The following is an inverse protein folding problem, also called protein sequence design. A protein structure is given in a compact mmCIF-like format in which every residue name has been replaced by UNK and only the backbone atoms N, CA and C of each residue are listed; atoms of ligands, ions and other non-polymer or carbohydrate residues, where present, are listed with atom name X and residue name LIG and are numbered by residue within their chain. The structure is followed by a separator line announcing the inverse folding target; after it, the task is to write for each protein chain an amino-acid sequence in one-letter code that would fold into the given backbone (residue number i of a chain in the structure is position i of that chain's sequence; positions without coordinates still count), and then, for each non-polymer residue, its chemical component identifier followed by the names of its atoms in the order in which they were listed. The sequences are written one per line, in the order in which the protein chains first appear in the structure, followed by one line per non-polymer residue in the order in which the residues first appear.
data_IF_732417583112
#
_entry.id   IF_732417583112
#
_cell.length_a   1.000
_cell.length_b   1.000
_cell.length_c   1.000
_cell.angle_alpha   90.00
_cell.angle_beta   90.00
_cell.angle_gamma   90.00
#
_symmetry.space_group_name_H-M   'P 1'
#
loop_
_entity.id
_entity.type
_entity.pdbx_description
1 polymer ?
#
# COMPACT_ATOMS: atom_id res chain seq x y z
N UNK A 1 -32.69 -5.45 -1.59
CA UNK A 1 -32.08 -4.14 -2.09
C UNK A 1 -31.60 -4.80 -3.61
N UNK A 2 -31.43 -4.00 -4.40
CA UNK A 2 -30.82 -4.60 -5.46
C UNK A 2 -29.43 -3.77 -5.53
N UNK A 3 -28.01 -4.84 -5.22
CA UNK A 3 -27.17 -4.66 -5.37
C UNK A 3 -26.99 -5.82 -6.91
N UNK A 4 -26.27 -4.99 -7.60
CA UNK A 4 -26.41 -5.31 -8.94
C UNK A 4 -24.63 -5.26 -9.22
N UNK A 5 -24.29 -6.36 -10.32
CA UNK A 5 -23.09 -6.57 -11.38
C UNK A 5 -22.45 -6.05 -12.81
N UNK A 6 -22.14 -5.28 -12.89
CA UNK A 6 -22.24 -5.23 -15.06
C UNK A 6 -21.17 -5.08 -15.11
N UNK A 7 -20.71 -5.56 -16.22
CA UNK A 7 -19.65 -6.06 -16.44
C UNK A 7 -19.54 -5.11 -17.98
N UNK A 8 -17.41 -4.93 -18.05
CA UNK A 8 -17.24 -4.36 -19.30
C UNK A 8 -15.94 -5.12 -19.74
N UNK A 9 -15.26 -5.23 -20.93
CA UNK A 9 -14.62 -5.73 -21.80
C UNK A 9 -13.12 -4.54 -21.60
N UNK A 10 -13.81 -3.47 -22.04
CA UNK A 10 -12.68 -2.48 -22.24
C UNK A 10 -12.66 -1.09 -21.32
N UNK A 11 -11.90 -1.12 -20.43
CA UNK A 11 -12.27 0.09 -19.39
C UNK A 11 -12.05 1.56 -19.91
N UNK A 12 -11.36 1.60 -21.24
CA UNK A 12 -11.67 2.46 -22.47
C UNK A 12 -13.30 3.03 -23.28
N UNK A 13 -13.76 1.83 -23.34
CA UNK A 13 -14.64 2.04 -23.97
C UNK A 13 -16.06 1.99 -22.78
N UNK A 14 -16.32 1.74 -22.00
CA UNK A 14 -17.74 1.70 -20.73
C UNK A 14 -18.74 2.57 -21.05
N UNK A 15 -18.13 3.64 -21.58
CA UNK A 15 -19.53 4.24 -22.70
C UNK A 15 -20.26 3.76 -23.48
N UNK A 16 -19.87 3.23 -23.96
CA UNK A 16 -20.43 2.06 -24.80
C UNK A 16 -20.94 1.16 -24.74
N UNK A 17 -21.56 1.00 -23.29
CA UNK A 17 -22.04 0.10 -22.62
C UNK A 17 -23.55 0.42 -22.86
N UNK A 18 -24.41 -0.66 -22.28
CA UNK A 18 -25.92 -0.19 -22.54
C UNK A 18 -26.31 0.36 -21.19
N UNK A 19 -25.79 0.46 -20.19
CA UNK A 19 -26.14 0.70 -19.19
C UNK A 19 -25.13 1.98 -18.77
N UNK A 20 -24.39 2.51 -19.77
CA UNK A 20 -24.04 3.61 -19.21
C UNK A 20 -24.60 4.65 -18.74
N UNK A 21 -26.01 5.49 -19.71
CA UNK A 21 -26.94 5.96 -19.60
C UNK A 21 -27.28 5.92 -18.31
N UNK A 22 -27.52 5.28 -17.63
CA UNK A 22 -27.95 4.79 -16.09
C UNK A 22 -26.87 5.14 -14.82
N UNK A 23 -25.30 5.08 -15.21
CA UNK A 23 -24.52 5.01 -14.52
C UNK A 23 -24.05 6.40 -14.16
N UNK A 24 -24.21 7.25 -15.43
CA UNK A 24 -23.35 8.41 -15.91
C UNK A 24 -23.19 9.69 -14.82
N UNK A 25 -24.15 9.36 -14.22
CA UNK A 25 -25.17 10.94 -13.25
C UNK A 25 -24.85 10.39 -12.04
N UNK A 26 -24.61 8.94 -11.43
CA UNK A 26 -24.42 8.33 -10.05
C UNK A 26 -22.91 9.00 -9.80
N UNK A 27 -23.02 8.74 -8.59
CA UNK A 27 -21.51 8.58 -7.82
C UNK A 27 -20.53 7.30 -8.03
N UNK A 28 -19.27 7.59 -8.60
CA UNK A 28 -18.17 6.81 -8.85
C UNK A 28 -17.26 6.30 -7.92
N UNK A 29 -16.84 5.13 -7.27
CA UNK A 29 -15.85 4.96 -6.47
C UNK A 29 -14.73 4.16 -6.76
N UNK A 30 -13.88 4.31 -7.29
CA UNK A 30 -12.52 3.84 -7.56
C UNK A 30 -11.61 3.13 -7.16
N UNK A 31 -11.29 1.96 -7.71
CA UNK A 31 -10.75 1.41 -6.55
C UNK A 31 -8.60 1.88 -6.11
N UNK A 32 -8.57 2.78 -7.19
CA UNK A 32 -7.61 4.01 -6.96
C UNK A 32 -7.48 4.99 -7.44
N UNK A 33 -6.63 5.88 -6.89
CA UNK A 33 -6.89 7.59 -7.67
C UNK A 33 -6.70 7.44 -9.00
N UNK A 34 -5.46 6.93 -9.54
CA UNK A 34 -5.08 6.71 -10.51
C UNK A 34 -6.73 6.42 -11.71
N UNK A 35 -7.21 5.41 -11.18
CA UNK A 35 -8.61 5.09 -11.78
C UNK A 35 -9.13 6.35 -11.96
N UNK A 36 -9.64 6.63 -11.15
CA UNK A 36 -10.25 8.08 -11.23
C UNK A 36 -10.05 9.06 -12.03
N UNK A 37 -8.77 9.46 -11.71
CA UNK A 37 -8.31 10.52 -12.50
C UNK A 37 -8.80 9.65 -14.00
N UNK A 38 -8.17 8.98 -14.74
CA UNK A 38 -8.58 8.23 -15.60
C UNK A 38 -9.91 8.28 -16.01
N UNK A 39 -10.83 7.85 -15.47
CA UNK A 39 -12.84 8.18 -15.59
C UNK A 39 -12.85 9.21 -15.61
N UNK A 40 -12.10 10.55 -14.84
CA UNK A 40 -12.41 12.16 -15.24
C UNK A 40 -11.90 12.40 -16.51
N UNK A 41 -10.81 11.90 -17.05
CA UNK A 41 -10.20 11.84 -18.16
C UNK A 41 -10.85 11.85 -19.43
N UNK A 42 -11.25 10.82 -19.19
CA UNK A 42 -11.71 10.19 -20.31
C UNK A 42 -13.14 10.00 -20.59
N UNK A 43 -14.18 10.50 -19.96
CA UNK A 43 -15.73 10.39 -19.69
C UNK A 43 -15.96 11.75 -19.30
N UNK A 44 -16.29 12.74 -20.31
CA UNK A 44 -16.65 14.20 -20.37
C UNK A 44 -17.99 14.23 -19.20
N UNK A 45 -19.38 13.50 -19.35
CA UNK A 45 -20.11 13.10 -18.10
C UNK A 45 -19.70 13.11 -16.46
N UNK A 46 -18.12 12.55 -16.58
CA UNK A 46 -17.81 12.27 -15.42
C UNK A 46 -17.12 13.56 -14.65
N UNK A 47 -17.80 14.34 -14.11
CA UNK A 47 -17.09 15.50 -13.47
C UNK A 47 -16.52 14.91 -12.26
N UNK A 48 -15.41 15.76 -12.11
CA UNK A 48 -14.57 15.50 -11.00
C UNK A 48 -15.49 15.19 -9.58
N UNK A 49 -16.63 15.79 -9.27
CA UNK A 49 -17.42 16.08 -8.28
C UNK A 49 -18.36 14.39 -8.60
N UNK A 50 -18.05 13.75 -9.54
CA UNK A 50 -18.61 12.56 -8.95
C UNK A 50 -17.91 11.11 -9.03
N UNK A 51 -16.78 11.47 -8.85
CA UNK A 51 -15.61 10.26 -8.85
C UNK A 51 -14.72 10.62 -7.81
N UNK A 52 -14.76 9.57 -7.00
CA UNK A 52 -13.66 9.47 -5.74
C UNK A 52 -13.23 8.12 -6.10
N UNK A 53 -12.07 7.70 -4.65
CA UNK A 53 -11.83 6.30 -4.58
C UNK A 53 -12.81 5.81 -3.32
N UNK A 54 -12.86 4.12 -3.45
CA UNK A 54 -13.48 3.28 -2.53
C UNK A 54 -12.32 3.41 -0.73
N UNK A 55 -11.40 3.84 -0.85
CA UNK A 55 -11.16 4.69 0.26
C UNK A 55 -11.29 5.57 0.49
N UNK A 56 -12.03 6.76 -0.16
CA UNK A 56 -12.41 7.77 0.57
C UNK A 56 -13.98 7.41 0.84
N UNK A 57 -14.74 6.41 0.25
CA UNK A 57 -15.88 6.20 0.31
C UNK A 57 -15.93 5.84 2.29
N UNK A 58 -15.01 4.21 2.78
CA UNK A 58 -14.30 3.85 3.68
C UNK A 58 -14.02 4.70 4.86
N UNK A 59 -13.40 6.18 4.75
CA UNK A 59 -13.00 7.34 5.35
C UNK A 59 -14.37 8.16 5.49
N UNK A 60 -15.12 8.38 4.66
CA UNK A 60 -16.30 9.31 4.91
C UNK A 60 -17.07 8.43 5.56
N UNK A 61 -17.36 6.94 5.92
CA UNK A 61 -18.00 5.96 6.59
C UNK A 61 -17.53 6.02 8.54
N UNK A 62 -15.90 6.00 8.46
CA UNK A 62 -15.06 5.35 9.29
C UNK A 62 -14.41 6.54 9.95
N UNK A 63 -14.57 8.10 9.87
CA UNK A 63 -14.05 9.09 9.55
C UNK A 63 -13.47 8.99 11.21
N UNK A 64 -13.75 8.45 11.76
CA UNK A 64 -12.80 8.53 13.48
C UNK A 64 -11.92 7.29 13.32
N UNK A 65 -12.22 6.14 12.56
CA UNK A 65 -11.59 4.78 12.92
C UNK A 65 -10.13 5.04 12.09
N UNK A 66 -10.16 6.43 11.05
CA UNK A 66 -9.06 6.42 10.01
C UNK A 66 -8.59 7.54 10.59
N UNK A 67 -8.82 7.84 11.72
CA UNK A 67 -8.32 9.15 12.05
C UNK A 67 -6.94 9.13 12.61
N UNK A 68 -5.69 9.94 12.56
CA UNK A 68 -4.56 10.07 13.38
C UNK A 68 -5.26 10.04 14.69
N UNK A 69 -5.68 10.89 15.50
CA UNK A 69 -6.53 10.85 16.30
C UNK A 69 -6.46 8.93 17.46
N UNK A 70 -7.24 8.38 16.32
CA UNK A 70 -7.99 7.02 17.23
C UNK A 70 -6.54 6.19 16.53
N UNK A 71 -5.69 6.42 16.00
CA UNK A 71 -4.49 5.61 15.83
C UNK A 71 -3.01 5.87 16.86
N UNK A 72 -3.27 7.03 17.73
CA UNK A 72 -2.20 7.20 18.64
C UNK A 72 -3.34 7.18 19.97
N UNK A 73 -4.40 6.89 20.15
CA UNK A 73 -4.79 6.41 21.30
C UNK A 73 -4.66 4.59 20.99
N UNK A 74 -4.79 4.23 20.09
CA UNK A 74 -4.84 2.81 19.69
C UNK A 74 -2.95 2.56 19.97
N UNK A 75 -2.22 3.35 20.02
CA UNK A 75 -1.28 2.65 20.01
C UNK A 75 -0.58 2.42 21.82
N UNK A 76 -1.18 3.89 22.50
CA UNK A 76 -1.42 4.10 23.89
C UNK A 76 -1.92 1.99 24.33
N UNK A 77 -3.31 2.25 24.14
CA UNK A 77 -4.02 1.04 24.13
C UNK A 77 -3.20 -0.52 23.94
N UNK A 78 -2.08 -0.14 23.00
CA UNK A 78 -1.27 -1.35 22.86
C UNK A 78 -0.38 -1.61 23.50
N UNK A 79 0.20 -0.63 24.02
CA UNK A 79 1.49 -0.44 24.98
C UNK A 79 1.09 -0.94 26.54
N UNK A 80 -0.28 -0.76 26.41
CA UNK A 80 -0.55 -1.00 28.23
C UNK A 80 -1.77 -2.42 28.04
N UNK A 81 -1.65 -2.98 27.04
CA UNK A 81 -2.06 -4.05 26.68
C UNK A 81 -0.73 -5.23 26.51
N UNK A 82 0.70 -4.43 25.76
CA UNK A 82 1.67 -5.44 26.54
C UNK A 82 2.53 -5.20 27.64
N UNK A 83 2.24 -4.45 28.33
CA UNK A 83 2.21 -4.46 30.07
C UNK A 83 1.52 -5.73 30.51
N UNK A 84 0.28 -5.26 30.38
CA UNK A 84 -0.34 -7.02 31.11
C UNK A 84 -0.34 -8.29 30.45
N UNK A 85 0.53 -8.64 29.31
CA UNK A 85 0.67 -9.77 29.01
C UNK A 85 1.87 -10.36 29.61
N UNK A 86 1.44 -11.66 30.12
CA UNK A 86 1.98 -12.75 31.13
C UNK A 86 2.48 -13.32 30.15
N UNK A 87 4.15 -13.14 30.35
CA UNK A 87 5.32 -13.46 29.37
C UNK A 87 6.25 -14.88 30.15
N UNK A 88 6.45 -15.18 30.17
CA UNK A 88 7.74 -16.48 31.42
C UNK A 88 8.88 -16.22 31.08
N UNK A 89 9.30 -16.28 29.90
CA UNK A 89 10.64 -16.45 29.51
C UNK A 89 10.99 -15.15 28.42
N UNK A 90 12.35 -14.44 28.62
CA UNK A 90 12.62 -13.16 27.79
C UNK A 90 11.86 -12.16 27.95
N UNK A 91 10.72 -12.03 28.81
CA UNK A 91 9.41 -11.10 28.88
C UNK A 91 9.77 -9.61 28.56
N UNK A 92 11.36 -8.96 29.46
CA UNK A 92 11.33 -7.75 28.79
C UNK A 92 11.99 -7.46 27.21
N UNK A 93 12.36 -8.60 26.56
CA UNK A 93 12.76 -8.45 25.48
C UNK A 93 11.73 -8.64 24.24
N UNK A 94 10.93 -9.59 24.52
CA UNK A 94 9.65 -9.63 23.83
C UNK A 94 9.06 -8.50 23.84
N UNK A 95 8.41 -8.24 25.21
CA UNK A 95 7.66 -6.86 25.12
C UNK A 95 8.41 -5.61 24.23
N UNK A 96 9.87 -5.35 24.62
CA UNK A 96 10.54 -3.76 23.78
C UNK A 96 10.33 -4.41 22.68
N UNK A 97 10.30 -5.86 21.93
CA UNK A 97 10.16 -6.43 20.28
C UNK A 97 8.93 -5.93 19.81
N UNK A 98 7.67 -5.93 21.17
CA UNK A 98 6.76 -5.30 20.63
C UNK A 98 6.17 -4.12 20.05
N UNK A 99 6.92 -3.46 21.61
CA UNK A 99 6.63 -1.92 21.80
C UNK A 99 7.22 -1.41 20.04
N UNK A 100 8.50 -1.77 19.66
CA UNK A 100 9.27 -1.84 18.35
C UNK A 100 8.43 -1.99 17.48
N UNK A 101 7.30 -2.75 17.31
CA UNK A 101 6.59 -3.60 16.12
C UNK A 101 5.20 -3.04 16.15
N UNK A 102 4.95 -1.68 17.02
CA UNK A 102 4.02 -1.29 16.95
C UNK A 102 2.96 -0.80 16.15
N UNK A 103 3.32 -0.06 15.27
CA UNK A 103 2.66 0.28 13.78
C UNK A 103 2.13 -0.62 13.24
N UNK A 104 2.85 -2.28 12.99
CA UNK A 104 2.92 -3.54 12.99
C UNK A 104 1.34 -4.37 13.55
N UNK A 105 1.78 -4.69 14.78
CA UNK A 105 0.74 -5.10 15.62
C UNK A 105 -0.47 -4.22 15.54
N UNK A 106 0.01 -2.77 15.67
CA UNK A 106 -1.95 -2.07 15.27
C UNK A 106 -2.39 -2.45 13.93
N UNK A 107 -1.72 -2.60 13.02
CA UNK A 107 -2.37 -2.86 11.72
C UNK A 107 -2.89 -4.24 12.12
N UNK A 108 -2.27 -5.23 12.35
CA UNK A 108 -2.91 -6.31 12.67
C UNK A 108 -3.76 -6.43 13.64
N UNK A 109 -3.73 -5.57 14.82
CA UNK A 109 -5.26 -6.23 15.83
C UNK A 109 -6.52 -5.37 15.32
N UNK A 110 -6.26 -4.24 14.29
CA UNK A 110 -7.03 -3.65 13.78
C UNK A 110 -7.84 -4.45 12.67
N UNK A 111 -7.52 -5.64 11.97
CA UNK A 111 -8.06 -6.38 11.22
C UNK A 111 -8.75 -7.06 11.68
N UNK A 112 -8.19 -8.23 13.23
CA UNK A 112 -9.16 -9.15 13.75
C UNK A 112 -10.24 -8.31 14.35
N UNK A 113 -10.18 -6.80 14.61
CA UNK A 113 -11.41 -6.19 15.17
C UNK A 113 -12.58 -5.97 14.23
N UNK A 114 -11.57 -5.44 12.83
CA UNK A 114 -12.62 -5.01 11.92
C UNK A 114 -13.42 -6.31 11.50
N UNK A 115 -12.79 -7.18 11.49
CA UNK A 115 -13.58 -8.98 11.24
C UNK A 115 -14.30 -9.38 12.20
N UNK A 116 -13.97 -8.71 13.31
CA UNK A 116 -14.65 -9.28 15.05
C UNK A 116 -14.24 -11.18 15.04
N UNK A 117 -13.66 -11.33 14.65
CA UNK A 117 -12.92 -12.75 15.26
C UNK A 117 -13.16 -13.02 16.47
N UNK A 118 -14.19 -13.84 16.43
CA UNK A 118 -14.18 -14.94 17.85
C UNK A 118 -12.47 -15.42 18.33
N UNK A 119 -12.75 -15.56 19.28
CA UNK A 119 -11.38 -15.90 20.24
C UNK A 119 -11.52 -17.82 19.78
N UNK A 120 -12.59 -18.20 20.22
CA UNK A 120 -12.85 -19.47 20.41
C UNK A 120 -12.66 -19.86 18.99
N UNK A 121 -12.48 -19.19 17.63
CA UNK A 121 -12.32 -19.42 16.17
C UNK A 121 -10.64 -19.46 16.09
N UNK A 122 -10.01 -19.31 16.73
CA UNK A 122 -8.81 -18.77 16.46
C UNK A 122 -7.85 -20.44 17.06
N UNK A 123 -7.18 -21.14 15.73
CA UNK A 123 -6.28 -22.33 16.37
C UNK A 123 -5.04 -21.99 16.72
N UNK A 124 -4.37 -21.49 17.37
CA UNK A 124 -3.23 -21.13 18.41
C UNK A 124 -2.26 -22.38 18.45
N UNK A 125 -2.59 -23.73 18.42
CA UNK A 125 -2.01 -24.85 18.37
C UNK A 125 -0.86 -25.01 16.95
N UNK A 126 -0.96 -24.28 15.62
CA UNK A 126 -0.87 -23.50 14.49
C UNK A 126 -0.13 -22.70 14.30
N UNK A 127 -0.04 -21.76 15.44
CA UNK A 127 0.33 -20.59 15.35
C UNK A 127 2.19 -20.28 15.75
N UNK A 128 2.55 -19.45 15.30
CA UNK A 128 3.92 -19.06 15.79
C UNK A 128 3.95 -18.31 17.11
N UNK A 129 4.28 -18.20 17.98
CA UNK A 129 5.13 -17.32 19.26
C UNK A 129 4.40 -15.96 18.64
N UNK A 130 4.98 -15.41 18.32
CA UNK A 130 4.63 -13.84 17.53
C UNK A 130 3.21 -13.59 17.34
N UNK A 131 2.71 -14.50 16.31
CA UNK A 131 1.20 -15.11 16.67
C UNK A 131 0.29 -15.06 17.75
N UNK A 132 0.85 -16.10 18.75
CA UNK A 132 0.47 -16.47 19.74
C UNK A 132 0.12 -15.06 20.92
N UNK A 133 1.36 -14.05 20.79
CA UNK A 133 1.39 -12.87 21.49
C UNK A 133 0.37 -12.03 20.63
N UNK A 134 -0.22 -11.88 19.65
CA UNK A 134 -0.85 -11.24 18.54
C UNK A 134 -2.14 -11.28 19.37
N UNK A 135 -2.80 -12.48 19.22
CA UNK A 135 -3.83 -13.10 19.73
C UNK A 135 -3.71 -12.95 20.89
N UNK A 136 -3.20 -12.99 21.80
CA UNK A 136 -3.38 -12.74 23.89
C UNK A 136 -2.95 -11.31 23.87
N UNK A 137 -2.64 -10.51 23.39
CA UNK A 137 -3.18 -8.86 22.56
C UNK A 137 -4.69 -8.51 22.70
N UNK A 138 -4.87 -8.84 21.01
CA UNK A 138 -6.70 -9.05 21.47
C UNK A 138 -7.12 -9.14 21.96
N UNK A 139 -6.99 -10.89 22.96
CA UNK A 139 -7.76 -10.97 24.01
C UNK A 139 -7.87 -9.92 25.26
N UNK A 140 -6.82 -9.12 25.46
CA UNK A 140 -6.12 -8.69 26.78
C UNK A 140 -7.20 -7.70 25.72
N UNK A 141 -7.34 -6.55 25.03
CA UNK A 141 -7.99 -5.76 24.61
C UNK A 141 -9.73 -5.72 24.72
N UNK A 142 -9.98 -7.41 24.05
CA UNK A 142 -11.17 -7.44 23.81
C UNK A 142 -12.15 -7.60 24.96
N UNK A 143 -11.39 -8.17 25.57
CA UNK A 143 -12.11 -8.56 26.95
C UNK A 143 -11.57 -7.70 28.41
N UNK A 144 -11.45 -6.32 28.15
CA UNK A 144 -11.08 -5.01 28.94
C UNK A 144 -11.73 -4.25 28.36
N UNK A 145 -11.63 -3.20 29.08
CA UNK A 145 -11.99 -1.58 29.07
C UNK A 145 -11.08 -1.18 27.99
N UNK A 146 -9.91 -1.49 27.89
CA UNK A 146 -9.21 -0.83 26.50
C UNK A 146 -10.19 -1.08 24.99
N UNK A 147 -11.06 -1.82 24.70
CA UNK A 147 -11.97 -2.10 23.64
C UNK A 147 -12.35 -0.89 23.24
N UNK A 148 -12.48 -0.14 24.16
CA UNK A 148 -12.98 1.27 23.67
C UNK A 148 -12.67 2.01 22.44
N UNK A 149 -11.25 1.62 22.25
CA UNK A 149 -10.58 2.73 21.28
C UNK A 149 -10.50 1.51 19.92
N UNK A 150 -10.92 0.49 20.20
CA UNK A 150 -11.33 -0.65 18.94
C UNK A 150 -12.15 -0.89 18.59
N UNK A 151 -13.27 -0.19 19.30
CA UNK A 151 -14.18 -0.41 18.98
C UNK A 151 -15.10 0.20 17.66
N UNK A 152 -15.17 -0.46 16.48
CA UNK A 152 -15.88 0.06 15.15
C UNK A 152 -17.39 0.29 15.25
N UNK A 153 -17.68 1.18 14.65
CA UNK A 153 -19.20 1.46 14.49
C UNK A 153 -20.05 0.36 13.42
N UNK A 154 -21.07 0.02 13.76
CA UNK A 154 -21.31 -1.04 12.44
C UNK A 154 -22.93 -0.88 12.45
N UNK A 155 -23.59 0.22 13.31
CA UNK A 155 -25.13 0.65 13.56
C UNK A 155 -24.86 2.38 12.39
N UNK A 156 -25.54 2.18 11.43
CA UNK A 156 -25.49 3.14 10.63
C UNK A 156 -26.78 3.44 10.02
N UNK A 157 -27.06 4.57 10.41
CA UNK A 157 -29.05 5.40 9.90
C UNK A 157 -28.50 5.63 8.09
N UNK A 158 -29.75 5.53 7.28
CA UNK A 158 -29.83 6.01 5.98
C UNK A 158 -28.92 7.41 5.34
N UNK A 159 -29.00 8.74 6.75
CA UNK A 159 -28.57 9.35 6.72
C UNK A 159 -27.19 10.04 6.55
N UNK A 160 -26.96 9.13 7.67
CA UNK A 160 -25.40 8.82 7.81
C UNK A 160 -24.63 8.12 6.74
N UNK A 161 -25.46 7.33 6.16
CA UNK A 161 -24.82 6.68 4.98
C UNK A 161 -24.58 7.63 4.15
N UNK A 162 -25.50 8.44 3.46
CA UNK A 162 -25.86 9.89 2.69
C UNK A 162 -24.95 10.42 2.98
N UNK A 163 -24.71 10.68 4.35
CA UNK A 163 -23.29 12.12 4.21
C UNK A 163 -22.16 11.43 4.44
N UNK A 164 -21.75 9.66 4.79
CA UNK A 164 -20.67 9.38 4.44
C UNK A 164 -20.12 9.29 3.11
N UNK A 165 -21.32 8.61 2.01
CA UNK A 165 -20.80 8.87 0.50
C UNK A 165 -20.51 10.57 0.26
N UNK A 166 -21.39 11.44 0.65
CA UNK A 166 -20.90 12.64 0.01
C UNK A 166 -19.55 13.33 0.91
N UNK A 167 -19.03 13.13 1.77
CA UNK A 167 -17.66 13.19 2.68
C UNK A 167 -16.33 12.62 1.77
N UNK A 168 -16.94 11.17 1.03
CA UNK A 168 -15.64 10.43 0.54
C UNK A 168 -16.11 11.21 -0.81
N UNK A 169 -17.02 12.01 -1.37
CA UNK A 169 -16.82 12.38 -2.79
C UNK A 169 -16.22 13.55 -2.64
N UNK A 170 -16.74 14.13 -1.40
CA UNK A 170 -15.26 15.88 -0.94
C UNK A 170 -13.99 15.46 -0.78
N UNK A 171 -13.71 14.49 -0.09
CA UNK A 171 -12.37 13.99 -0.22
C UNK A 171 -11.15 13.77 -1.41
N UNK A 172 -11.98 13.64 -2.03
CA UNK A 172 -11.33 13.65 -3.62
C UNK A 172 -11.13 15.18 -4.28
N UNK A 173 -12.37 16.11 -3.84
CA UNK A 173 -11.99 17.22 -4.49
C UNK A 173 -12.94 18.29 -3.58
N UNK A 174 -11.68 19.03 -2.84
CA UNK A 174 -12.87 20.02 -1.93
C UNK A 174 -13.97 20.89 -2.74
N UNK A 175 -13.59 21.78 -3.82
CA UNK A 175 -14.22 22.25 -4.91
C UNK A 175 -15.18 22.00 -5.46
N UNK A 176 -15.48 20.53 -5.10
CA UNK A 176 -16.71 19.94 -5.89
C UNK A 176 -18.38 19.93 -5.63
N UNK A 177 -18.95 20.60 -6.17
CA UNK A 177 -20.33 20.79 -5.93
C UNK A 177 -20.80 19.59 -6.10
N UNK A 178 -21.34 19.03 -4.99
CA UNK A 178 -21.70 17.76 -4.07
C UNK A 178 -23.07 17.64 -4.27
N UNK A 179 -24.06 18.94 -4.23
CA UNK A 179 -24.96 19.24 -3.50
C UNK A 179 -26.44 18.36 -4.79
N UNK A 180 -25.84 18.20 -5.61
CA UNK A 180 -26.98 17.76 -6.57
C UNK A 180 -26.87 16.34 -7.64
N UNK A 181 -25.80 15.78 -6.66
CA UNK A 181 -25.25 14.62 -6.87
C UNK A 181 -26.88 13.39 -6.68
N UNK A 182 -27.09 12.52 -7.20
CA UNK A 182 -28.11 11.61 -6.43
C UNK A 182 -27.06 10.04 -5.84
N UNK A 183 -27.33 9.99 -4.90
CA UNK A 183 -26.63 9.49 -3.99
C UNK A 183 -27.43 7.56 -3.89
N UNK A 184 -28.59 7.82 -4.58
CA UNK A 184 -29.92 6.45 -4.40
C UNK A 184 -29.00 5.30 -4.99
N UNK A 185 -27.65 5.85 -6.32
CA UNK A 185 -27.35 4.61 -6.91
C UNK A 185 -26.48 4.91 -6.76
N UNK A 186 -25.06 4.10 -6.47
CA UNK A 186 -23.61 4.05 -6.27
C UNK A 186 -22.75 2.90 -7.24
N UNK A 187 -21.63 3.53 -8.01
CA UNK A 187 -20.74 2.71 -9.13
C UNK A 187 -19.79 2.55 -8.09
N UNK A 188 -19.15 1.49 -8.13
CA UNK A 188 -17.89 0.97 -7.20
C UNK A 188 -16.99 0.37 -8.68
N UNK A 189 -16.17 0.53 -9.27
CA UNK A 189 -14.96 -0.03 -10.09
C UNK A 189 -14.03 -0.58 -9.42
N UNK A 190 -13.90 -1.98 -10.04
CA UNK A 190 -12.47 -2.42 -10.51
C UNK A 190 -12.11 -3.09 -8.49
N UNK A 191 -12.61 -3.00 -7.62
CA UNK A 191 -12.11 -4.22 -6.38
C UNK A 191 -11.88 -5.45 -7.04
N UNK A 192 -10.74 -5.91 -7.10
CA UNK A 192 -10.02 -6.76 -6.88
C UNK A 192 -9.47 -7.32 -5.52
N UNK A 193 -9.17 -6.49 -4.63
CA UNK A 193 -8.62 -6.73 -3.29
C UNK A 193 -9.27 -5.88 -2.31
N UNK A 194 -9.78 -7.05 -1.01
CA UNK A 194 -10.88 -6.75 -0.55
C UNK A 194 -10.10 -6.62 0.94
N UNK A 195 -10.66 -5.56 2.06
CA UNK A 195 -10.39 -5.42 3.22
C UNK A 195 -11.46 -5.86 3.61
N UNK A 196 -11.53 -6.30 4.98
CA UNK A 196 -12.54 -6.39 5.55
C UNK A 196 -13.45 -4.79 5.72
N UNK A 197 -12.68 -3.60 6.37
CA UNK A 197 -13.42 -2.52 5.84
C UNK A 197 -14.60 -1.74 4.80
N UNK A 198 -13.75 -2.31 3.40
CA UNK A 198 -13.77 -2.07 2.38
C UNK A 198 -15.29 -3.11 2.33
N UNK A 199 -15.19 -4.42 2.45
CA UNK A 199 -16.54 -5.42 2.33
C UNK A 199 -17.84 -4.99 3.01
N UNK A 200 -17.61 -4.56 4.85
CA UNK A 200 -18.40 -4.12 5.46
C UNK A 200 -18.75 -2.97 4.50
N UNK A 201 -18.22 -1.91 4.28
CA UNK A 201 -18.89 -0.51 3.69
C UNK A 201 -19.74 -1.06 2.59
N UNK A 202 -19.41 -1.91 1.76
CA UNK A 202 -20.54 -2.04 0.63
C UNK A 202 -21.08 -2.54 1.02
N UNK A 203 -21.82 -3.48 1.91
CA UNK A 203 -22.78 -3.98 2.57
C UNK A 203 -23.68 -3.20 3.29
N UNK A 204 -22.64 -2.30 4.21
CA UNK A 204 -23.73 -1.44 4.88
C UNK A 204 -24.51 -0.62 3.94
N UNK A 205 -23.39 0.29 2.73
CA UNK A 205 -24.38 0.55 1.98
C UNK A 205 -25.34 0.14 1.20
N UNK A 206 -25.49 -0.79 0.73
CA UNK A 206 -26.17 -1.48 -0.10
C UNK A 206 -27.78 -1.93 1.19
N UNK A 207 -27.60 -2.00 1.88
CA UNK A 207 -28.40 -1.83 2.77
C UNK A 207 -29.61 -0.72 2.54
N UNK A 208 -29.23 0.61 2.35
CA UNK A 208 -29.84 1.88 2.43
C UNK A 208 -30.00 1.96 1.00
N UNK A 209 -29.01 2.16 -0.06
CA UNK A 209 -28.55 2.11 -1.61
C UNK A 209 -28.35 1.21 -2.86
N UNK A 210 -28.69 1.54 -3.86
CA UNK A 210 -28.32 0.75 -4.90
C UNK A 210 -26.69 0.18 -5.60
N UNK A 211 -26.35 -0.54 -5.08
CA UNK A 211 -25.01 -0.44 -5.22
C UNK A 211 -24.62 -1.14 -7.26
N UNK A 212 -23.90 -0.79 -7.85
CA UNK A 212 -23.34 -1.47 -9.11
C UNK A 212 -21.96 -1.31 -8.88
N UNK A 213 -21.95 -2.88 -8.89
CA UNK A 213 -20.02 -3.08 -8.81
C UNK A 213 -19.86 -2.89 -10.47
N UNK A 214 -18.94 -2.64 -10.75
CA UNK A 214 -18.23 -2.79 -12.16
C UNK A 214 -17.13 -3.43 -12.18
N UNK A 215 -17.12 -4.74 -13.38
CA UNK A 215 -16.05 -5.49 -13.45
C UNK A 215 -15.84 -5.62 -14.61
N UNK A 216 -14.58 -5.22 -14.59
CA UNK A 216 -13.81 -5.80 -15.73
C UNK A 216 -13.99 -7.83 -16.07
N UNK A 217 -15.06 -7.81 -16.88
CA UNK A 217 -14.74 -9.73 -16.98
C UNK A 217 -14.87 -10.28 -18.58
N UNK A 218 -14.02 -11.17 -18.49
CA UNK A 218 -14.38 -11.67 -20.13
C UNK A 218 -14.41 -13.14 -19.87
N UNK A 219 -15.95 -13.36 -20.35
CA UNK A 219 -16.08 -14.89 -19.98
C UNK A 219 -15.30 -15.95 -20.91
N UNK A 220 -14.19 -15.62 -21.73
CA UNK A 220 -13.44 -16.87 -22.51
C UNK A 220 -12.14 -17.33 -20.72
N UNK A 221 -12.23 -16.43 -19.90
CA UNK A 221 -11.15 -16.57 -18.99
C UNK A 221 -11.76 -16.32 -17.54
N UNK A 222 -12.55 -17.62 -17.70
CA UNK A 222 -13.67 -17.33 -16.28
C UNK A 222 -12.79 -17.53 -15.37
N UNK A 223 -11.74 -18.76 -15.35
CA UNK A 223 -10.69 -19.19 -14.69
C UNK A 223 -9.66 -17.85 -13.97
N UNK A 224 -9.24 -17.14 -14.74
CA UNK A 224 -9.10 -15.95 -14.03
C UNK A 224 -9.29 -15.18 -13.39
N UNK A 225 -10.61 -15.11 -13.23
CA UNK A 225 -12.05 -14.13 -12.72
C UNK A 225 -12.05 -15.20 -11.43
N UNK A 226 -12.01 -16.26 -11.22
CA UNK A 226 -12.93 -16.94 -10.26
C UNK A 226 -12.75 -16.76 -9.37
N UNK A 227 -11.50 -16.58 -8.16
CA UNK A 227 -10.87 -15.88 -7.33
C UNK A 227 -12.03 -14.83 -6.87
N UNK A 228 -12.51 -14.25 -7.96
CA UNK A 228 -13.39 -12.82 -7.58
C UNK A 228 -14.63 -12.79 -7.35
N UNK A 229 -15.25 -13.92 -8.55
CA UNK A 229 -16.14 -14.70 -8.33
C UNK A 229 -16.67 -15.08 -7.11
N UNK A 230 -16.23 -15.53 -6.54
CA UNK A 230 -16.18 -16.39 -5.39
C UNK A 230 -16.48 -15.57 -3.96
N UNK A 231 -15.85 -14.33 -4.68
CA UNK A 231 -15.96 -13.16 -3.11
C UNK A 231 -17.29 -12.69 -3.21
N UNK A 232 -17.71 -12.19 -4.53
CA UNK A 232 -18.52 -11.60 -4.97
C UNK A 232 -19.71 -12.51 -4.86
N UNK A 233 -19.77 -13.65 -4.83
CA UNK A 233 -20.65 -14.37 -4.32
C UNK A 233 -21.16 -14.85 -3.00
N UNK A 234 -20.35 -14.49 -2.62
CA UNK A 234 -20.52 -14.40 -0.54
C UNK A 234 -21.36 -13.34 -0.33
N UNK A 235 -21.66 -12.41 -1.16
CA UNK A 235 -22.69 -11.41 -0.61
C UNK A 235 -24.09 -11.88 -0.40
N UNK A 236 -24.57 -12.78 -0.65
CA UNK A 236 -25.81 -13.51 -0.36
C UNK A 236 -26.95 -13.18 -2.03
N UNK A 237 -26.00 -13.17 -2.77
CA UNK A 237 -27.18 -12.01 -4.07
C UNK A 237 -26.73 -13.22 -4.72
N UNK A 238 -27.89 -12.91 -6.03
CA UNK A 238 -28.25 -13.63 -7.17
C UNK A 238 -26.95 -13.31 -8.31
N UNK A 239 -25.80 -13.53 -8.13
CA UNK A 239 -25.06 -13.38 -8.82
C UNK A 239 -24.34 -14.05 -10.42
N UNK A 240 -25.26 -15.28 -10.22
CA UNK A 240 -24.90 -15.64 -11.05
C UNK A 240 -25.71 -15.39 -12.48
N UNK A 241 -26.86 -15.25 -12.11
CA UNK A 241 -27.93 -14.78 -12.76
C UNK A 241 -27.58 -13.58 -13.27
N UNK A 242 -27.07 -12.63 -12.84
CA UNK A 242 -27.31 -11.34 -13.64
C UNK A 242 -25.26 -11.29 -14.05
N UNK A 243 -24.57 -11.95 -14.36
CA UNK A 243 -23.53 -12.11 -15.07
C UNK A 243 -23.09 -12.94 -16.05
N UNK A 244 -24.44 -13.62 -16.59
CA UNK A 244 -25.41 -14.26 -17.84
C UNK A 244 -25.96 -13.95 -18.78
N UNK A 245 -26.58 -12.61 -18.03
CA UNK A 245 -28.17 -12.55 -19.08
C UNK A 245 -28.18 -10.82 -19.97
N UNK A 246 -27.83 -9.91 -18.79
CA UNK A 246 -28.55 -8.72 -18.96
C UNK A 246 -26.88 -7.48 -20.04
N UNK A 247 -26.00 -8.19 -19.43
CA UNK A 247 -24.71 -7.38 -20.27
C UNK A 247 -23.32 -8.78 -20.25
N UNK A 248 -23.74 -9.22 -21.13
CA UNK A 248 -23.20 -10.11 -21.90
C UNK A 248 -21.28 -9.10 -22.13
N UNK A 249 -20.72 -9.89 -21.20
CA UNK A 249 -19.25 -8.83 -22.19
C UNK A 249 -19.20 -9.00 -23.24
N UNK A 250 -18.97 -7.92 -23.87
CA UNK A 250 -18.47 -8.17 -25.45
C UNK A 250 -17.20 -8.88 -25.57
N UNK A 251 -17.19 -9.82 -26.26
CA UNK A 251 -16.09 -10.71 -26.48
C UNK A 251 -15.34 -9.40 -26.58
N UNK A 252 -14.10 -10.47 -25.98
CA UNK A 252 -12.64 -9.27 -25.64
C UNK A 252 -12.38 -9.51 -27.28
N UNK A 253 -12.19 -8.18 -27.45
CA UNK A 253 -11.87 -7.84 -29.39
C UNK A 253 -9.92 -7.94 -28.61
N UNK A 254 -10.15 -9.52 -28.14
CA UNK A 254 -8.64 -9.90 -28.38
C UNK A 254 -7.64 -9.66 -29.55
N UNK A 255 -8.79 -10.22 -30.44
CA UNK A 255 -7.93 -10.32 -32.06
C UNK A 255 -8.46 -8.68 -32.32
N UNK A 256 -8.66 -8.17 -31.84
CA UNK A 256 -8.39 -6.52 -32.14
C UNK A 256 -7.11 -5.37 -32.17
N UNK A 257 -6.73 -6.07 -30.45
CA UNK A 257 -5.48 -5.56 -30.27
C UNK A 257 -4.16 -6.49 -30.53
N UNK A 258 -3.37 -6.00 -31.83
CA UNK A 258 -1.99 -6.13 -32.12
C UNK A 258 -1.30 -6.41 -31.03
N UNK A 259 -0.41 -6.67 -30.57
CA UNK A 259 0.39 -6.84 -29.16
C UNK A 259 0.24 -7.34 -27.84
N UNK A 260 -1.26 -7.89 -27.87
CA UNK A 260 -1.64 -8.58 -26.41
C UNK A 260 -1.15 -9.97 -26.11
N UNK A 261 -0.27 -10.72 -27.18
CA UNK A 261 -0.08 -12.09 -27.53
C UNK A 261 0.24 -12.51 -25.85
N UNK A 262 1.34 -11.92 -25.01
CA UNK A 262 1.77 -12.52 -23.49
C UNK A 262 0.64 -12.34 -22.74
N UNK A 263 -0.45 -11.48 -22.45
CA UNK A 263 -1.43 -11.34 -21.72
C UNK A 263 -2.10 -12.64 -21.95
N UNK A 264 -2.95 -12.84 -23.40
CA UNK A 264 -3.69 -13.76 -23.67
C UNK A 264 -3.23 -15.35 -23.52
N UNK A 265 -1.60 -15.42 -24.03
CA UNK A 265 -1.19 -16.82 -23.70
C UNK A 265 -1.22 -16.86 -21.96
N UNK A 266 -0.71 -16.03 -21.24
CA UNK A 266 -0.76 -16.49 -20.07
C UNK A 266 -2.32 -16.62 -19.25
N UNK A 267 -3.30 -16.09 -20.25
CA UNK A 267 -4.95 -15.85 -19.15
C UNK A 267 -5.02 -17.90 -20.28
N UNK A 268 -4.94 -18.16 -21.20
CA UNK A 268 -4.84 -19.15 -21.84
C UNK A 268 -4.69 -20.16 -20.81
N UNK A 269 -3.06 -19.93 -20.85
CA UNK A 269 -2.50 -21.39 -19.92
C UNK A 269 -3.09 -21.54 -18.56
N UNK A 270 -3.26 -20.06 -17.94
CA UNK A 270 -4.76 -20.34 -16.63
C UNK A 270 -6.11 -21.35 -16.76
N UNK A 271 -6.50 -21.19 -18.17
CA UNK A 271 -7.96 -21.77 -18.53
C UNK A 271 -7.58 -23.44 -19.20
N UNK A 272 -6.45 -23.84 -18.76
CA UNK A 272 -5.82 -24.56 -19.27
C UNK A 272 -5.19 -25.47 -21.19
N UNK A 273 -5.31 -24.39 -21.71
CA UNK A 273 -5.31 -24.31 -23.21
C UNK A 273 -3.75 -23.93 -23.55
N UNK A 274 -2.49 -24.68 -23.16
CA UNK A 274 -1.32 -24.16 -23.59
C UNK A 274 -1.36 -23.73 -25.23
N UNK A 275 -0.56 -22.54 -25.34
CA UNK A 275 -0.43 -22.33 -26.93
C UNK A 275 0.78 -22.62 -27.10
N UNK A 276 0.99 -23.00 -28.50
CA UNK A 276 2.50 -23.55 -29.06
C UNK A 276 3.23 -22.32 -28.63
N UNK A 277 4.86 -22.14 -28.36
CA UNK A 277 5.90 -21.74 -28.50
C UNK A 277 6.17 -21.20 -30.05
N UNK A 278 4.96 -19.74 -29.95
CA UNK A 278 5.42 -19.47 -31.39
C UNK A 278 6.47 -17.81 -30.60
N UNK A 279 7.48 -17.51 -31.82
CA UNK A 279 8.10 -15.94 -31.37
C UNK A 279 7.11 -14.75 -30.88
N UNK A 280 6.54 -14.15 -29.86
CA UNK A 280 6.10 -13.28 -29.31
C UNK A 280 7.08 -12.23 -29.02
N UNK A 281 6.73 -10.89 -29.73
CA UNK A 281 7.14 -9.60 -30.01
C UNK A 281 6.44 -8.61 -29.10
N UNK A 282 5.30 -9.21 -28.56
CA UNK A 282 4.46 -8.04 -27.87
C UNK A 282 4.92 -7.66 -26.15
N UNK A 283 6.59 -8.33 -25.85
CA UNK A 283 7.41 -7.77 -25.05
C UNK A 283 8.56 -7.62 -24.86
N UNK A 284 9.02 -6.91 -24.37
CA UNK A 284 10.42 -6.63 -24.16
C UNK A 284 11.08 -6.51 -23.14
N UNK A 285 12.45 -7.70 -22.57
CA UNK A 285 13.07 -7.18 -21.38
C UNK A 285 14.35 -6.36 -21.93
N UNK A 286 14.42 -5.20 -21.24
CA UNK A 286 15.35 -4.46 -20.82
C UNK A 286 15.89 -3.99 -19.93
N UNK A 287 17.64 -4.92 -19.70
CA UNK A 287 18.64 -4.87 -18.73
C UNK A 287 19.59 -3.58 -18.56
N UNK A 288 19.42 -3.06 -17.20
CA UNK A 288 20.26 -1.42 -17.35
C UNK A 288 21.81 -2.15 -15.97
N UNK A 289 22.62 -1.55 -17.03
CA UNK A 289 23.60 -1.91 -15.54
C UNK A 289 23.51 -0.74 -14.52
N UNK A 290 23.02 0.11 -14.44
CA UNK A 290 23.02 0.87 -13.56
C UNK A 290 21.28 1.51 -13.03
N UNK A 291 21.24 2.16 -11.79
CA UNK A 291 20.04 2.86 -11.60
C UNK A 291 20.04 4.51 -12.05
N UNK A 292 21.08 4.95 -12.57
CA UNK A 292 21.23 6.05 -13.56
C UNK A 292 20.55 5.66 -14.53
N UNK A 293 20.93 4.64 -15.34
CA UNK A 293 20.51 4.11 -16.84
C UNK A 293 19.16 3.78 -17.08
N UNK A 294 18.56 3.55 -15.77
CA UNK A 294 17.46 3.06 -15.84
C UNK A 294 17.07 4.26 -16.17
N UNK A 295 16.65 4.75 -14.81
CA UNK A 295 16.22 6.38 -14.27
C UNK A 295 15.94 7.40 -15.83
N UNK A 296 16.97 7.26 -16.90
CA UNK A 296 17.33 8.47 -17.67
C UNK A 296 16.16 7.54 -19.03
N UNK A 297 16.35 6.19 -19.12
CA UNK A 297 15.13 5.62 -20.13
C UNK A 297 14.21 5.83 -19.57
N UNK A 298 13.66 5.56 -18.34
CA UNK A 298 12.22 5.97 -18.19
C UNK A 298 11.79 7.41 -18.15
N UNK A 299 12.87 8.25 -17.50
CA UNK A 299 12.27 9.51 -17.77
C UNK A 299 12.24 9.77 -19.15
N UNK A 300 13.05 9.29 -20.05
CA UNK A 300 12.80 9.72 -21.34
C UNK A 300 11.27 9.10 -22.44
N UNK A 301 11.31 8.26 -21.96
CA UNK A 301 10.14 7.18 -22.60
C UNK A 301 8.98 7.98 -22.44
N UNK A 302 8.91 8.28 -20.78
CA UNK A 302 7.78 9.49 -20.08
C UNK A 302 8.12 11.03 -20.78
N UNK A 303 8.59 11.47 -21.47
CA UNK A 303 8.89 13.08 -22.03
C UNK A 303 8.32 12.43 -23.18
N UNK A 304 8.42 11.88 -24.09
CA UNK A 304 8.05 11.38 -25.25
C UNK A 304 6.83 10.59 -25.18
N UNK A 305 6.52 9.99 -24.19
CA UNK A 305 5.11 10.11 -24.31
C UNK A 305 4.01 11.51 -24.31
N UNK A 306 4.61 12.00 -23.08
CA UNK A 306 3.63 13.46 -23.29
C UNK A 306 4.04 14.14 -24.53
N UNK A 307 5.10 14.34 -25.16
CA UNK A 307 5.24 14.81 -26.54
C UNK A 307 4.26 14.31 -27.79
N UNK A 308 3.53 12.88 -27.35
CA UNK A 308 2.87 12.59 -28.31
C UNK A 308 1.75 12.93 -28.17
N UNK A 309 1.41 12.85 -26.70
CA UNK A 309 -0.56 13.53 -26.58
C UNK A 309 -0.26 14.70 -26.61
N UNK A 310 1.08 15.71 -26.09
CA UNK A 310 0.81 17.15 -26.34
C UNK A 310 0.27 17.39 -28.04
N UNK A 311 1.13 16.63 -29.05
CA UNK A 311 0.84 16.31 -30.20
C UNK A 311 -0.47 16.35 -30.89
N UNK A 312 -1.53 15.47 -30.29
CA UNK A 312 -3.23 14.96 -30.42
C UNK A 312 -3.89 15.87 -30.01
N UNK A 313 -3.75 17.28 -29.71
CA UNK A 313 -4.59 18.17 -29.47
C UNK A 313 -5.35 18.15 -28.58
N UNK A 314 -5.76 16.85 -27.82
CA UNK A 314 -6.89 17.05 -27.02
C UNK A 314 -6.04 17.64 -25.60
N UNK A 315 -7.17 18.84 -25.29
CA UNK A 315 -6.64 19.78 -24.63
C UNK A 315 -7.07 18.83 -22.68
N UNK A 316 -7.64 17.87 -22.85
CA UNK A 316 -8.57 17.80 -21.55
C UNK A 316 -7.71 16.46 -21.28
N UNK A 317 -6.67 15.65 -22.13
CA UNK A 317 -5.86 14.18 -21.65
C UNK A 317 -4.35 14.75 -21.49
N UNK A 318 -3.84 16.08 -21.36
CA UNK A 318 -2.79 16.86 -21.18
C UNK A 318 -2.33 16.29 -19.65
N UNK A 319 -2.64 15.19 -19.53
CA UNK A 319 -1.88 15.13 -17.67
C UNK A 319 -1.55 13.49 -18.00
N UNK A 320 -0.12 13.16 -17.24
CA UNK A 320 0.15 11.69 -17.10
C UNK A 320 -0.64 10.14 -16.75
N UNK A 321 -1.65 11.25 -15.61
CA UNK A 321 -2.99 10.31 -15.49
C UNK A 321 -3.83 9.64 -17.13
N UNK A 322 -3.80 10.42 -17.90
CA UNK A 322 -4.31 10.24 -18.84
C UNK A 322 -4.09 9.38 -19.90
N UNK A 323 -2.69 8.88 -19.89
CA UNK A 323 -2.36 8.39 -20.99
C UNK A 323 -2.56 6.91 -21.25
N UNK A 324 -1.80 6.31 -22.60
CA UNK A 324 -2.83 5.07 -22.90
C UNK A 324 -1.70 4.11 -22.36
N UNK A 325 -0.33 4.47 -22.52
CA UNK A 325 0.75 4.02 -21.94
C UNK A 325 0.51 3.83 -20.17
N UNK A 326 0.75 2.91 -19.39
CA UNK A 326 0.68 2.61 -18.47
C UNK A 326 2.28 2.20 -18.04
N UNK A 327 2.55 2.57 -16.43
CA UNK A 327 3.56 2.29 -16.45
C UNK A 327 3.66 2.10 -14.64
N UNK A 328 4.02 0.68 -14.61
CA UNK A 328 3.47 -0.23 -13.48
C UNK A 328 5.12 -0.22 -12.85
N UNK A 329 5.28 -0.15 -11.20
CA UNK A 329 5.93 -0.35 -10.80
C UNK A 329 6.06 -1.26 -9.57
N UNK A 330 7.16 -2.67 -9.67
CA UNK A 330 6.34 -3.55 -8.51
C UNK A 330 7.21 -3.61 -7.41
N UNK A 331 8.21 -2.27 -7.26
CA UNK A 331 8.64 -2.06 -5.86
C UNK A 331 9.18 -0.55 -5.48
N UNK A 332 8.25 0.23 -4.68
CA UNK A 332 8.30 1.42 -4.41
C UNK A 332 9.77 2.49 -4.39
N UNK A 333 10.61 1.37 -4.08
CA UNK A 333 11.84 1.86 -4.15
C UNK A 333 12.32 2.18 -5.53
N UNK A 334 11.93 2.04 -6.47
CA UNK A 334 12.13 2.24 -7.69
C UNK A 334 11.26 3.74 -7.95
N UNK A 335 10.45 4.21 -7.85
CA UNK A 335 10.28 5.82 -7.46
C UNK A 335 10.83 6.46 -6.83
N UNK A 336 11.51 5.94 -5.83
CA UNK A 336 12.32 6.80 -4.72
C UNK A 336 13.82 7.31 -5.83
N UNK A 337 14.72 6.04 -6.95
CA UNK A 337 15.15 6.22 -7.33
C UNK A 337 14.88 7.21 -8.71
N UNK A 338 13.65 7.60 -9.64
CA UNK A 338 13.26 8.20 -10.62
C UNK A 338 12.78 9.31 -9.58
N UNK A 339 12.51 9.45 -8.41
CA UNK A 339 11.82 10.90 -7.58
C UNK A 339 14.11 11.75 -7.38
N UNK A 340 14.77 11.19 -7.40
CA UNK A 340 16.27 11.09 -6.92
C UNK A 340 16.27 12.11 -7.95
N UNK A 341 16.65 11.30 -9.37
CA UNK A 341 17.47 11.43 -10.65
C UNK A 341 15.97 12.41 -11.57
N UNK A 342 15.00 12.78 -11.16
CA UNK A 342 14.23 13.45 -12.14
C UNK A 342 13.05 14.17 -11.42
N UNK A 343 13.04 14.80 -10.16
CA UNK A 343 12.64 15.00 -9.09
C UNK A 343 11.14 16.16 -9.35
N UNK A 344 11.47 16.99 -11.18
CA UNK A 344 10.76 17.87 -11.63
C UNK A 344 9.44 17.17 -12.37
N UNK A 345 9.74 15.62 -13.10
CA UNK A 345 9.07 15.01 -13.44
C UNK A 345 8.33 14.31 -12.72
N UNK A 346 9.03 13.42 -11.74
CA UNK A 346 8.38 12.40 -10.69
C UNK A 346 7.82 12.67 -9.11
N UNK A 347 8.08 13.82 -8.95
CA UNK A 347 7.51 14.55 -7.80
C UNK A 347 9.25 14.36 -6.78
N UNK A 348 9.09 15.42 -5.86
CA UNK A 348 9.76 15.24 -4.72
C UNK A 348 9.91 14.18 -3.96
N UNK A 349 10.93 13.94 -3.25
CA UNK A 349 11.07 12.60 -2.20
C UNK A 349 10.77 13.13 -0.66
N UNK A 350 9.86 12.38 -0.18
CA UNK A 350 9.53 12.76 1.48
C UNK A 350 11.00 12.89 1.79
N UNK A 351 10.87 13.65 3.37
CA UNK A 351 12.05 14.67 3.51
C UNK A 351 12.69 13.35 4.26
N UNK A 352 12.40 12.59 4.93
CA UNK A 352 12.68 11.21 5.41
C UNK A 352 13.61 10.11 4.89
N UNK A 353 13.21 10.70 3.38
CA UNK A 353 13.94 9.62 2.77
C UNK A 353 15.47 10.31 2.01
N UNK A 354 15.56 11.35 2.48
CA UNK A 354 16.80 11.95 2.30
C UNK A 354 17.87 11.24 3.16
N UNK A 355 19.71 11.20 2.97
CA UNK A 355 20.21 11.36 3.95
C UNK A 355 20.08 12.13 5.40
N UNK A 356 19.57 13.44 5.14
CA UNK A 356 19.45 14.26 6.38
C UNK A 356 18.22 13.82 7.18
N UNK A 357 17.40 13.03 6.27
CA UNK A 357 15.85 12.65 6.66
C UNK A 357 16.34 11.35 7.86
N UNK A 358 17.07 10.58 7.15
CA UNK A 358 17.78 9.04 7.46
C UNK A 358 18.42 9.27 8.95
N UNK A 359 19.67 10.71 8.83
CA UNK A 359 20.23 10.91 9.59
C UNK A 359 19.31 11.59 11.47
N UNK A 360 18.22 12.17 11.05
CA UNK A 360 17.10 12.64 12.06
C UNK A 360 16.70 11.06 12.73
N UNK A 361 16.21 10.25 11.82
CA UNK A 361 15.23 9.40 11.98
C UNK A 361 15.81 8.26 12.77
N UNK A 362 17.30 7.77 12.57
CA UNK A 362 18.64 7.18 13.17
C UNK A 362 18.74 8.18 14.35
N UNK A 363 18.91 8.96 14.68
CA UNK A 363 19.08 9.81 16.00
C UNK A 363 17.90 9.76 17.41
N UNK A 364 16.78 9.70 16.47
CA UNK A 364 15.33 9.61 17.61
C UNK A 364 15.33 8.03 17.50
N UNK A 365 15.88 6.95 16.89
CA UNK A 365 15.43 5.77 17.01
C UNK A 365 16.32 5.25 18.33
N UNK A 366 17.68 5.90 18.37
CA UNK A 366 18.81 5.49 19.33
C UNK A 366 18.69 6.83 20.60
N UNK A 367 17.37 7.63 20.53
CA UNK A 367 17.38 8.66 21.68
C UNK A 367 16.41 7.84 23.09
N UNK A 368 17.33 7.42 24.21
CA UNK A 368 16.33 7.11 25.10
C UNK A 368 16.05 8.15 26.33
N UNK A 369 14.87 8.68 26.19
CA UNK A 369 13.70 9.41 26.55
C UNK A 369 13.74 9.46 28.39
N UNK A 370 14.03 8.30 29.25
CA UNK A 370 14.63 7.88 30.13
C UNK A 370 15.85 8.59 30.97
N UNK A 371 16.91 8.15 30.32
CA UNK A 371 17.90 7.83 30.09
C UNK A 371 18.75 9.39 29.75
N UNK A 372 17.99 10.57 29.04
CA UNK A 372 18.22 11.51 28.62
C UNK A 372 20.10 11.59 27.41
N UNK A 373 20.11 10.32 27.39
CA UNK A 373 21.28 9.75 26.25
C UNK A 373 20.71 9.00 24.82
N UNK A 374 21.68 8.92 24.64
CA UNK A 374 21.70 8.23 22.75
C UNK A 374 22.28 6.24 23.34
N UNK A 375 21.21 4.94 23.22
CA UNK A 375 21.19 4.15 23.30
C UNK A 375 21.36 3.47 22.35
N UNK A 376 22.41 2.69 21.67
CA UNK A 376 22.81 1.77 20.24
C UNK A 376 21.71 0.54 20.58
N UNK A 377 20.31 0.52 19.85
CA UNK A 377 19.88 -0.86 19.56
C UNK A 377 19.70 -1.49 18.61
N UNK A 378 20.19 -0.91 17.25
CA UNK A 378 20.50 -1.08 15.95
C UNK A 378 21.83 -0.58 15.74
N UNK A 379 23.05 -1.04 15.15
CA UNK A 379 24.14 -0.76 14.63
C UNK A 379 23.77 -0.02 13.32
N UNK A 380 23.03 -0.33 12.64
CA UNK A 380 22.06 0.02 11.31
C UNK A 380 22.00 1.52 11.35
N UNK A 381 21.86 2.03 12.57
CA UNK A 381 21.03 3.78 12.88
C UNK A 381 22.41 4.03 13.10
N UNK A 382 23.35 3.93 13.17
CA UNK A 382 24.76 4.25 13.56
C UNK A 382 25.48 4.31 11.87
N UNK A 383 25.35 3.00 11.51
CA UNK A 383 25.57 3.54 9.68
C UNK A 383 24.68 4.63 8.75
N UNK A 384 23.79 4.46 9.16
CA UNK A 384 22.70 5.37 8.42
C UNK A 384 23.27 6.81 8.82
N UNK A 385 23.70 7.39 10.25
CA UNK A 385 23.98 8.58 10.67
C UNK A 385 25.55 8.39 9.54
N UNK A 386 26.34 7.42 9.77
CA UNK A 386 27.48 7.98 9.45
C UNK A 386 27.24 8.54 7.87
N UNK A 387 26.51 7.85 6.94
CA UNK A 387 26.32 7.49 5.27
C UNK A 387 25.89 8.61 5.13
N UNK A 388 25.09 10.23 6.12
CA UNK A 388 23.73 11.03 6.03
C UNK A 388 24.94 12.37 5.44
N UNK A 389 26.27 12.25 5.80
CA UNK A 389 27.24 13.27 5.29
C UNK A 389 26.97 14.41 6.71
N UNK A 390 26.68 14.28 7.45
CA UNK A 390 26.07 15.40 8.68
C UNK A 390 27.71 15.50 9.63
N UNK A 391 28.19 14.07 9.23
CA UNK A 391 29.34 14.01 10.46
C UNK A 391 30.48 14.44 9.84
N UNK A 392 31.25 15.47 10.23
CA UNK A 392 32.54 16.25 9.99
C UNK A 392 33.47 14.88 9.55
N UNK A 393 34.29 14.66 8.96
CA UNK A 393 35.47 13.58 8.46
C UNK A 393 36.04 14.47 7.43
N UNK A 394 37.51 13.94 7.67
CA UNK A 394 38.98 14.57 7.24
C UNK A 394 38.77 13.74 5.78
N UNK A 395 38.44 12.51 4.86
CA UNK A 395 37.74 12.18 4.04
C UNK A 395 36.49 11.74 4.09
N UNK A 396 35.66 12.27 3.04
CA UNK A 396 34.31 11.64 3.05
C UNK A 396 34.13 10.19 2.54
N UNK A 397 32.94 9.28 3.43
CA UNK A 397 32.80 8.26 3.53
C UNK A 397 33.91 7.34 4.15
N UNK A 398 34.82 7.76 4.74
CA UNK A 398 35.62 6.65 5.00
C UNK A 398 35.45 6.36 6.71
N UNK A 399 34.34 7.07 7.32
CA UNK A 399 34.23 6.60 8.68
C UNK A 399 33.20 5.72 8.58
N UNK A 400 32.08 6.05 7.56
CA UNK A 400 31.33 5.09 7.19
C UNK A 400 31.67 3.55 6.71
N UNK A 401 32.91 3.48 5.36
CA UNK A 401 33.34 2.51 5.40
C UNK A 401 34.04 1.53 5.86
N UNK A 402 34.86 2.27 7.00
CA UNK A 402 35.40 1.55 8.52
C UNK A 402 34.41 0.86 9.42
N UNK A 403 32.95 1.48 9.80
CA UNK A 403 32.32 1.08 10.51
C UNK A 403 31.28 0.33 10.09
N UNK A 404 30.88 0.51 8.61
CA UNK A 404 30.18 -0.86 7.97
C UNK A 404 31.25 -2.24 8.06
N UNK A 405 31.90 -2.28 7.87
CA UNK A 405 32.81 -3.34 7.89
C UNK A 405 33.48 -3.85 9.19
N UNK A 406 33.48 -3.31 10.37
CA UNK A 406 33.97 -3.38 11.54
C UNK A 406 32.19 -3.50 12.04
N UNK A 407 31.20 -3.36 12.30
CA UNK A 407 30.07 -2.96 13.24
C UNK A 407 30.00 -4.30 13.49
N UNK A 408 30.09 -5.42 12.98
CA UNK A 408 29.70 -6.59 13.73
C UNK A 408 30.77 -7.01 15.08
N UNK A 409 31.48 -6.61 15.11
CA UNK A 409 32.57 -6.40 16.39
C UNK A 409 31.67 -5.64 17.59
N UNK A 410 30.64 -5.16 17.44
CA UNK A 410 29.83 -3.90 18.42
C UNK A 410 28.66 -4.18 18.60
N UNK A 411 28.53 -5.82 18.12
CA UNK A 411 26.63 -6.10 18.28
C UNK A 411 26.22 -6.30 19.84
N UNK A 412 27.34 -5.98 20.64
CA UNK A 412 26.67 -6.38 21.79
C UNK A 412 27.13 -5.06 23.00
N UNK A 413 27.00 -3.80 21.99
CA UNK A 413 27.43 -2.29 22.81
C UNK A 413 26.10 -2.23 22.57
N UNK A 414 25.77 -1.57 23.88
CA UNK A 414 24.39 -0.58 23.88
C UNK A 414 24.29 1.06 24.20
N UNK A 415 25.94 1.50 23.84
CA UNK A 415 26.03 2.78 24.12
C UNK A 415 27.19 3.09 23.54
N UNK A 416 27.28 4.36 22.62
CA UNK A 416 28.53 5.24 22.13
C UNK A 416 29.67 4.71 23.34
N UNK A 417 29.50 5.52 24.41
CA UNK A 417 30.96 5.23 25.25
C UNK A 417 31.25 3.08 25.51
N UNK A 418 30.15 2.27 24.75
CA UNK A 418 30.86 1.15 25.13
C UNK A 418 31.75 0.85 23.65
N UNK A 419 31.23 1.66 22.28
CA UNK A 419 31.55 1.20 21.05
C UNK A 419 32.90 1.98 20.93
N UNK A 420 32.80 3.35 21.42
CA UNK A 420 34.31 3.73 22.13
C UNK A 420 35.45 3.28 22.47
N UNK A 421 34.97 2.84 23.46
CA UNK A 421 35.95 1.24 24.57
C UNK A 421 36.24 0.78 23.83
N UNK A 422 35.26 -0.18 22.89
CA UNK A 422 35.87 -1.58 22.21
C UNK A 422 36.86 -0.51 20.99
N UNK A 423 36.62 0.35 20.29
CA UNK A 423 37.52 0.94 19.31
C UNK A 423 38.69 0.95 19.61
N UNK A 424 39.00 1.36 21.32
CA UNK A 424 40.24 1.86 22.02
C UNK A 424 40.89 0.63 21.99
N UNK A 425 40.26 -0.48 22.41
CA UNK A 425 40.70 -1.61 22.97
C UNK A 425 41.42 -2.37 21.38
N UNK A 426 40.67 -2.58 20.24
CA UNK A 426 41.12 -2.97 18.92
C UNK A 426 42.24 -1.86 18.54
N UNK A 427 42.21 -0.95 18.53
CA UNK A 427 43.43 0.49 18.54
C UNK A 427 44.72 -0.38 18.93
N UNK A 428 44.19 -0.90 20.35
CA UNK A 428 45.67 -1.07 21.65
C UNK A 428 45.87 -2.20 20.48
N UNK A 429 45.44 -3.23 20.28
CA UNK A 429 45.82 -4.93 19.85
C UNK A 429 46.33 -4.52 18.26
N UNK A 430 45.90 -3.78 17.63
CA UNK A 430 46.38 -3.74 15.93
C UNK A 430 47.90 -2.56 16.45
N UNK A 431 48.12 -1.80 17.13
CA UNK A 431 49.11 -1.67 17.78
C UNK A 431 50.21 -2.29 17.97
N UNK A 432 49.60 -3.09 18.87
CA UNK A 432 50.73 -4.19 19.22
C UNK A 432 50.88 -5.73 18.31
N UNK A 433 50.20 -6.13 17.63
CA UNK A 433 50.36 -6.60 16.21
C UNK A 433 51.20 -5.82 15.28
N UNK A 434 50.74 -4.91 14.92
CA UNK A 434 52.31 -3.85 14.39
C UNK A 434 53.91 -3.97 15.10
N UNK A 435 53.81 -4.20 15.86
CA UNK A 435 54.92 -4.07 16.43
C UNK A 435 55.17 -5.43 16.72
N UNK A 436 54.51 -6.38 17.22
CA UNK A 436 55.40 -7.81 16.90
C UNK A 436 55.95 -8.24 15.71
N UNK A 437 54.94 -7.54 14.71
CA UNK A 437 55.51 -7.75 13.38
C UNK A 437 56.66 -6.86 12.40
N UNK A 438 57.08 -6.33 13.55
CA UNK A 438 58.13 -5.13 12.83
C UNK A 438 59.74 -5.91 13.28
N UNK A 439 58.89 -6.09 14.79
CA UNK A 439 59.91 -7.36 15.42
C UNK A 439 60.62 -8.67 15.23
N UNK A 440 59.69 -8.70 14.60
CA UNK A 440 60.20 -10.41 13.31
C UNK A 440 60.64 -10.22 12.47
N UNK A 441 60.92 -8.97 11.67
CA UNK A 441 61.50 -8.44 10.17
C UNK A 441 62.73 -7.93 10.68
N UNK A 442 63.52 -7.86 12.20
CA UNK A 442 64.50 -7.53 12.39
C UNK A 442 65.52 -8.76 12.86
#
# INVERSE_FOLDING_TARGET
MPFSIYTYSNPYEINKELYWDFIKNSPHFCVSQTMANGMVGMYEELTAGKVSTVENLVKGLYSYWESSECKIKQYTVIDEAITRLNITDNAEKIKQSLRFNRRQLSNSLRILFELDISLDEMRTDLMTEEQCCLVELYRIIKNSELVQDFKLERHFSETEIEHAIREGMKLAREDADICNVDVNTIIIHGVHQFSPMILQTIELVAKYKRVILLFNYQQQYKNVYQTWIDVYSSFDLPFQSQFSHEFNPSPLLVNSYEGNLLADRMANLIEGHPEKNEKDHSFEVIEFDNNTEFANYVAGVFEDALKRQEKNKDTRRSTLYYMQEQFYVANNGINNILKLYYPGQFGERHFLTYPIGHFFLSITNMWNAKEGGIQVENMNDIVECLNSGFIKEETPGKLYSIFNRTKEFFVHAETIDQITGLLGKLKKRIGKAEKDATEQRI
#
